data_IF_896599348289
#
_entry.id   IF_896599348289
#
_cell.length_a   1.000
_cell.length_b   1.000
_cell.length_c   1.000
_cell.angle_alpha   90.00
_cell.angle_beta   90.00
_cell.angle_gamma   90.00
#
_symmetry.space_group_name_H-M   'P 1'
#
loop_
_entity.id
_entity.type
_entity.pdbx_description
1 polymer ?
#
# COMPACT_ATOMS: atom_id res chain seq x y z
N UNK A 1 24.89 -13.12 -15.66
CA UNK A 1 23.18 -12.44 -14.89
C UNK A 1 22.44 -12.28 -16.39
N UNK A 2 23.39 -10.85 -16.95
CA UNK A 2 22.73 -10.24 -18.09
C UNK A 2 22.63 -11.10 -19.41
N UNK A 3 23.79 -12.07 -19.59
CA UNK A 3 23.81 -13.06 -20.64
C UNK A 3 22.32 -14.11 -20.45
N UNK A 4 22.02 -14.57 -19.50
CA UNK A 4 21.42 -15.68 -19.46
C UNK A 4 19.75 -15.03 -19.52
N UNK A 5 19.47 -13.78 -19.29
CA UNK A 5 18.17 -13.33 -19.55
C UNK A 5 17.48 -12.77 -20.84
N UNK A 6 18.91 -13.03 -21.86
CA UNK A 6 18.71 -12.66 -23.34
C UNK A 6 17.54 -13.87 -24.01
N UNK A 7 17.47 -15.22 -23.22
CA UNK A 7 17.03 -16.47 -24.23
C UNK A 7 15.93 -16.56 -24.12
N UNK A 8 15.06 -15.80 -23.49
CA UNK A 8 13.05 -15.93 -22.94
C UNK A 8 12.99 -15.20 -24.95
N UNK A 9 11.77 -16.42 -25.14
CA UNK A 9 11.16 -15.48 -26.22
C UNK A 9 9.74 -14.36 -25.80
N UNK A 10 9.91 -14.02 -26.76
CA UNK A 10 8.66 -12.98 -26.97
C UNK A 10 7.39 -12.71 -26.94
N UNK A 11 7.40 -14.41 -26.78
CA UNK A 11 5.75 -14.66 -26.77
C UNK A 11 4.97 -15.25 -25.65
N UNK A 12 5.57 -15.02 -24.55
CA UNK A 12 5.11 -15.23 -23.45
C UNK A 12 5.59 -13.80 -22.09
N UNK A 13 4.20 -13.48 -22.14
CA UNK A 13 4.02 -12.04 -21.55
C UNK A 13 5.01 -12.07 -19.44
N UNK A 14 4.66 -13.35 -19.58
CA UNK A 14 4.86 -13.92 -18.30
C UNK A 14 6.52 -13.63 -17.71
N UNK A 15 7.35 -14.44 -18.68
CA UNK A 15 8.70 -14.49 -18.76
C UNK A 15 8.88 -13.04 -19.28
N UNK A 16 8.69 -12.47 -20.41
CA UNK A 16 9.18 -11.00 -20.60
C UNK A 16 9.19 -10.24 -19.35
N UNK A 17 7.73 -10.07 -18.42
CA UNK A 17 7.06 -9.02 -17.26
C UNK A 17 8.26 -9.75 -15.96
N UNK A 18 8.67 -10.46 -15.79
CA UNK A 18 9.62 -11.33 -14.86
C UNK A 18 11.04 -10.98 -15.10
N UNK A 19 11.63 -10.75 -16.49
CA UNK A 19 12.86 -10.51 -17.01
C UNK A 19 12.64 -8.64 -16.11
N UNK A 20 12.08 -8.31 -17.00
CA UNK A 20 11.99 -6.59 -16.66
C UNK A 20 11.77 -6.32 -15.25
N UNK A 21 11.00 -6.74 -14.74
CA UNK A 21 11.23 -6.49 -12.78
C UNK A 21 12.57 -6.93 -12.23
N UNK A 22 13.22 -7.73 -12.70
CA UNK A 22 14.61 -7.94 -12.30
C UNK A 22 15.08 -6.98 -12.79
N UNK A 23 15.56 -6.65 -14.10
CA UNK A 23 16.43 -5.37 -14.81
C UNK A 23 15.89 -4.32 -14.16
N UNK A 24 14.88 -3.94 -13.58
CA UNK A 24 14.25 -2.68 -12.75
C UNK A 24 15.14 -2.64 -11.75
N UNK A 25 15.02 -3.50 -10.56
CA UNK A 25 15.54 -3.60 -9.61
C UNK A 25 16.89 -3.39 -9.63
N UNK A 26 17.88 -3.77 -10.42
CA UNK A 26 19.17 -3.72 -10.79
C UNK A 26 19.18 -2.55 -11.40
N UNK A 27 18.75 -1.78 -12.09
CA UNK A 27 19.13 -0.31 -12.83
C UNK A 27 18.96 0.70 -11.44
N UNK A 28 17.71 -0.07 -10.24
CA UNK A 28 17.27 0.88 -8.69
C UNK A 28 18.67 0.88 -8.04
N UNK A 29 19.22 0.00 -7.94
CA UNK A 29 20.24 -0.61 -7.20
C UNK A 29 22.04 0.13 -7.66
N UNK A 30 21.96 0.51 -8.97
CA UNK A 30 22.79 0.54 -9.61
C UNK A 30 22.94 1.75 -9.90
N UNK A 31 21.68 2.51 -9.96
CA UNK A 31 21.63 3.97 -10.43
C UNK A 31 21.13 4.88 -9.42
N UNK A 32 19.09 4.85 -10.05
CA UNK A 32 18.01 6.30 -8.96
C UNK A 32 16.78 5.00 -9.55
N UNK A 33 15.78 5.25 -8.37
CA UNK A 33 14.54 4.81 -8.49
C UNK A 33 13.68 5.52 -9.72
N UNK A 34 13.79 6.41 -10.20
CA UNK A 34 13.92 7.51 -11.35
C UNK A 34 13.66 6.62 -12.54
N UNK A 35 15.13 6.33 -13.00
CA UNK A 35 15.39 5.13 -13.71
C UNK A 35 15.17 4.09 -13.98
N UNK A 36 14.56 3.48 -12.55
CA UNK A 36 14.13 1.83 -13.07
C UNK A 36 12.78 2.38 -13.50
N UNK A 37 12.05 3.43 -13.13
CA UNK A 37 10.47 3.76 -13.13
C UNK A 37 10.31 3.68 -14.71
N UNK A 38 11.23 4.53 -15.32
CA UNK A 38 11.83 5.13 -16.77
C UNK A 38 11.54 3.62 -17.69
N UNK A 39 12.21 3.19 -17.20
CA UNK A 39 12.83 1.57 -17.42
C UNK A 39 11.63 1.17 -17.76
N UNK A 40 10.92 0.48 -16.72
CA UNK A 40 9.78 -0.49 -16.15
C UNK A 40 8.42 -0.06 -17.61
N UNK A 41 8.59 1.21 -17.04
CA UNK A 41 7.71 2.17 -17.86
C UNK A 41 7.45 1.70 -19.46
N UNK A 42 8.19 2.40 -20.17
CA UNK A 42 8.72 1.92 -21.30
C UNK A 42 8.95 0.28 -22.04
N UNK A 43 9.18 -0.51 -21.03
CA UNK A 43 8.97 -2.08 -21.35
C UNK A 43 7.85 -2.84 -21.22
N UNK A 44 6.98 -1.68 -20.26
CA UNK A 44 5.11 -2.08 -20.39
C UNK A 44 4.54 -2.07 -21.38
N UNK A 45 5.13 -0.68 -21.87
CA UNK A 45 4.04 -0.29 -23.19
C UNK A 45 4.46 -0.84 -24.07
N UNK A 46 5.47 -1.87 -24.30
CA UNK A 46 5.62 -2.62 -25.19
C UNK A 46 4.65 -4.42 -25.07
N UNK A 47 4.06 -4.00 -24.21
CA UNK A 47 3.10 -5.46 -23.56
C UNK A 47 1.83 -4.91 -24.55
N UNK A 48 0.87 -5.48 -25.92
CA UNK A 48 -0.33 -4.91 -26.13
C UNK A 48 -1.24 -5.65 -25.09
N UNK A 49 -1.70 -6.31 -24.25
CA UNK A 49 -2.98 -7.19 -24.06
C UNK A 49 -1.91 -7.43 -22.07
N UNK A 50 -1.79 -6.85 -21.22
CA UNK A 50 -0.98 -6.79 -19.96
C UNK A 50 -2.14 -7.63 -19.38
N UNK A 51 -2.11 -8.73 -18.84
CA UNK A 51 -3.33 -9.23 -17.73
C UNK A 51 -2.91 -8.79 -16.22
N UNK A 52 -4.01 -8.90 -15.63
CA UNK A 52 -3.97 -8.40 -14.02
C UNK A 52 -3.42 -8.34 -13.51
N UNK A 53 -1.85 -9.53 -13.26
CA UNK A 53 -1.06 -9.58 -12.46
C UNK A 53 -0.14 -8.10 -13.47
N UNK A 54 0.20 -8.13 -14.59
CA UNK A 54 1.17 -7.12 -14.82
C UNK A 54 0.48 -5.99 -14.77
N UNK A 55 -0.98 -5.41 -14.84
CA UNK A 55 -1.12 -4.18 -14.40
C UNK A 55 -1.06 -4.09 -12.92
N UNK A 56 -1.39 -5.21 -11.55
CA UNK A 56 -0.77 -4.72 -10.53
C UNK A 56 0.62 -4.86 -10.40
N UNK A 57 1.30 -5.28 -11.06
CA UNK A 57 2.68 -4.83 -11.14
C UNK A 57 3.06 -3.48 -11.03
N UNK A 58 2.73 -2.75 -12.77
CA UNK A 58 3.01 -1.75 -13.13
C UNK A 58 2.17 -0.55 -12.04
N UNK A 59 0.90 -0.68 -11.72
CA UNK A 59 0.32 -0.09 -10.25
C UNK A 59 1.42 0.64 -9.29
N UNK A 60 1.72 -0.93 -8.18
CA UNK A 60 2.58 -0.98 -7.42
C UNK A 60 3.73 -0.07 -7.70
N UNK A 61 4.52 -0.22 -8.64
CA UNK A 61 5.69 0.82 -9.23
C UNK A 61 5.38 2.21 -9.35
N UNK A 62 4.13 2.34 -10.19
CA UNK A 62 3.72 3.98 -9.76
C UNK A 62 3.81 4.47 -8.06
N UNK A 63 2.62 3.74 -7.45
CA UNK A 63 2.72 4.10 -6.16
C UNK A 63 3.81 4.36 -5.55
N UNK A 64 4.67 3.08 -5.46
CA UNK A 64 6.30 3.46 -4.78
C UNK A 64 6.94 4.47 -5.09
N UNK A 65 6.65 5.28 -6.94
CA UNK A 65 7.16 6.42 -7.09
C UNK A 65 6.89 7.78 -6.69
N UNK A 66 4.90 7.74 -6.12
CA UNK A 66 4.55 8.78 -5.71
C UNK A 66 3.56 9.25 -6.87
N UNK A 67 3.24 8.37 -7.39
CA UNK A 67 2.23 8.97 -8.89
C UNK A 67 1.12 7.88 -8.75
N UNK A 68 0.65 8.54 -7.96
CA UNK A 68 -0.75 8.08 -7.06
C UNK A 68 -1.78 7.80 -8.36
N UNK A 69 -2.18 8.97 -9.65
CA UNK A 69 -3.08 9.01 -10.07
C UNK A 69 -2.68 7.91 -11.32
N UNK A 70 -1.65 7.52 -11.39
CA UNK A 70 -1.52 6.13 -12.56
C UNK A 70 -1.33 5.10 -12.04
N UNK A 71 -1.05 5.33 -10.43
CA UNK A 71 -1.74 3.90 -9.83
C UNK A 71 -2.95 3.19 -9.23
N UNK A 72 -3.86 4.40 -9.67
CA UNK A 72 -5.27 4.38 -9.07
C UNK A 72 -5.68 3.72 -10.69
N UNK A 73 -5.09 4.72 -11.73
CA UNK A 73 -5.85 3.90 -13.34
C UNK A 73 -5.62 2.69 -13.54
N UNK A 74 -4.42 2.00 -13.05
CA UNK A 74 -4.37 0.73 -13.50
C UNK A 74 -4.78 -0.33 -12.31
N UNK A 75 -5.29 -0.04 -10.99
CA UNK A 75 -6.08 -0.29 -9.97
C UNK A 75 -7.51 -0.32 -10.35
N UNK A 76 -7.48 0.45 -11.10
CA UNK A 76 -9.23 0.47 -11.30
C UNK A 76 -9.70 -0.37 -12.80
N UNK A 77 -8.32 -0.18 -13.27
CA UNK A 77 -8.56 -1.16 -14.28
C UNK A 77 -9.06 -2.84 -14.15
N UNK A 78 -8.10 -3.36 -13.19
CA UNK A 78 -8.04 -4.40 -12.55
C UNK A 78 -9.38 -4.77 -11.85
N UNK A 79 -10.03 -3.65 -11.45
CA UNK A 79 -11.07 -3.77 -10.30
C UNK A 79 -12.69 -4.04 -11.77
N UNK A 80 -12.34 -3.25 -12.52
CA UNK A 80 -13.01 -3.14 -13.86
C UNK A 80 -13.37 -4.09 -14.23
N UNK A 81 -12.46 -5.05 -15.01
CA UNK A 81 -12.09 -6.32 -15.00
C UNK A 81 -12.48 -7.54 -14.51
N UNK A 82 -12.55 -7.27 -13.05
CA UNK A 82 -13.36 -8.57 -12.46
C UNK A 82 -14.93 -8.82 -12.51
N UNK A 83 -15.40 -10.04 -12.94
CA UNK A 83 -16.48 -10.46 -13.24
C UNK A 83 -17.19 -9.97 -12.04
N UNK A 84 -18.56 -9.43 -12.16
CA UNK A 84 -19.31 -9.14 -10.81
C UNK A 84 -19.68 -10.45 -10.18
N UNK A 85 -19.46 -11.61 -10.35
CA UNK A 85 -19.81 -12.45 -9.54
C UNK A 85 -18.62 -13.22 -8.50
N UNK A 86 -17.43 -12.29 -9.21
CA UNK A 86 -16.18 -12.64 -8.40
C UNK A 86 -15.64 -11.67 -7.07
N UNK A 87 -15.31 -11.90 -6.09
CA UNK A 87 -14.60 -10.95 -5.21
C UNK A 87 -13.54 -10.42 -5.77
N UNK A 88 -13.82 -9.12 -5.35
CA UNK A 88 -12.48 -8.25 -5.11
C UNK A 88 -11.60 -8.48 -3.97
N UNK A 89 -10.04 -8.74 -4.67
CA UNK A 89 -9.23 -8.84 -3.91
C UNK A 89 -9.35 -7.82 -2.90
N UNK A 90 -9.22 -7.71 -1.23
CA UNK A 90 -8.97 -6.68 -0.04
C UNK A 90 -7.84 -5.92 -0.52
N UNK A 91 -6.51 -6.74 -0.47
CA UNK A 91 -5.50 -6.21 -0.30
C UNK A 91 -5.38 -4.78 -2.36
N UNK A 92 -6.10 -5.07 -3.15
CA UNK A 92 -6.27 -4.36 -4.52
C UNK A 92 -6.92 -3.01 -3.90
N UNK A 93 -8.03 -3.20 -3.24
CA UNK A 93 -8.90 -2.28 -2.14
C UNK A 93 -8.23 -1.36 -1.75
N UNK A 94 -7.36 -1.98 -0.37
CA UNK A 94 -6.40 -1.20 0.30
C UNK A 94 -5.47 -0.15 -0.79
N UNK A 95 -4.70 -0.67 -1.65
CA UNK A 95 -3.94 -0.23 -2.19
C UNK A 95 -4.46 1.20 -3.18
N UNK A 96 -5.84 0.86 -3.84
CA UNK A 96 -6.15 1.69 -4.61
C UNK A 96 -6.79 3.19 -3.73
N UNK A 97 -6.79 2.35 -2.47
CA UNK A 97 -7.57 3.68 -1.07
C UNK A 97 -6.78 4.01 -0.62
N UNK A 98 -5.83 3.26 -0.31
CA UNK A 98 -4.23 4.40 0.30
C UNK A 98 -3.87 5.46 -1.00
N UNK A 99 -4.26 5.05 -2.36
CA UNK A 99 -3.32 5.82 -3.05
C UNK A 99 -4.31 6.92 -3.48
N UNK A 100 -6.10 6.88 -3.30
CA UNK A 100 -6.81 8.06 -3.16
C UNK A 100 -6.27 8.96 -1.74
N UNK A 101 -6.36 8.25 -1.02
CA UNK A 101 -5.98 9.19 0.62
C UNK A 101 -4.08 10.18 -0.29
N UNK A 102 -3.44 9.89 -0.99
CA UNK A 102 -2.03 10.33 -1.04
C UNK A 102 -2.75 11.66 -1.85
N UNK A 103 -3.52 11.64 -2.78
CA UNK A 103 -4.08 12.59 -3.38
C UNK A 103 -5.36 13.41 -3.01
N UNK A 104 -5.07 13.15 -1.49
CA UNK A 104 -7.05 14.19 -1.29
C UNK A 104 -8.15 13.61 -1.52
N UNK A 105 -8.28 12.42 -2.08
CA UNK A 105 -9.60 11.59 -2.40
C UNK A 105 -10.39 11.28 -1.51
N UNK A 106 -10.29 11.59 -0.35
CA UNK A 106 -11.05 10.77 0.80
C UNK A 106 -11.96 9.85 0.58
N UNK A 107 -12.91 10.64 0.19
CA UNK A 107 -14.12 9.86 0.31
C UNK A 107 -14.30 8.67 -0.60
N UNK A 108 -13.24 8.86 -1.79
CA UNK A 108 -13.08 7.13 -2.03
C UNK A 108 -12.20 6.37 -1.72
N UNK A 109 -10.88 6.86 -1.03
CA UNK A 109 -10.36 6.00 0.15
C UNK A 109 -10.93 5.61 0.73
N UNK A 110 -11.80 6.38 1.73
CA UNK A 110 -12.74 5.55 2.84
C UNK A 110 -13.70 4.64 2.28
N UNK A 111 -14.34 4.87 1.06
CA UNK A 111 -15.48 3.70 0.29
C UNK A 111 -14.73 2.53 -0.43
N UNK A 112 -13.15 2.74 -0.47
CA UNK A 112 -12.67 1.38 -1.18
C UNK A 112 -12.12 0.64 0.59
N UNK A 113 -11.45 1.15 1.33
CA UNK A 113 -10.95 0.72 2.90
C UNK A 113 -11.99 0.04 3.25
N UNK A 114 -13.19 0.58 3.41
CA UNK A 114 -14.17 -0.05 4.36
C UNK A 114 -15.14 -0.97 3.35
N UNK A 115 -14.92 -1.06 2.21
CA UNK A 115 -15.17 -2.31 1.11
C UNK A 115 -14.18 -3.32 1.45
N UNK A 116 -12.76 -3.30 1.58
CA UNK A 116 -11.95 -4.18 2.12
C UNK A 116 -12.22 -4.22 3.42
N UNK A 117 -12.43 -3.63 4.65
CA UNK A 117 -12.85 -4.31 5.87
C UNK A 117 -13.90 -5.28 5.32
N UNK A 118 -15.25 -4.45 4.81
CA UNK A 118 -16.15 -5.59 4.76
C UNK A 118 -16.18 -7.15 4.31
N UNK A 119 -14.81 -7.46 3.17
CA UNK A 119 -14.43 -8.36 2.65
C UNK A 119 -13.52 -9.17 3.66
N UNK A 120 -12.68 -8.60 4.47
CA UNK A 120 -11.94 -8.93 5.47
C UNK A 120 -11.82 -8.26 6.75
N UNK A 121 -12.71 -8.44 8.09
CA UNK A 121 -13.24 -7.31 8.91
C UNK A 121 -11.88 -7.61 10.29
N UNK A 122 -11.07 -8.26 9.92
CA UNK A 122 -9.84 -8.85 10.91
C UNK A 122 -8.57 -8.38 10.18
N UNK A 123 -8.71 -7.47 8.92
CA UNK A 123 -7.40 -6.91 8.67
C UNK A 123 -6.50 -5.86 9.54
N UNK A 124 -5.85 -5.69 9.57
CA UNK A 124 -5.48 -5.15 11.00
C UNK A 124 -4.54 -4.20 10.28
N UNK A 125 -3.91 -4.38 9.08
CA UNK A 125 -3.28 -3.20 8.21
C UNK A 125 -4.29 -2.03 7.86
N UNK A 126 -5.34 -3.05 6.88
CA UNK A 126 -6.15 -1.76 6.78
C UNK A 126 -6.89 -0.72 7.78
N UNK A 127 -7.30 -1.48 9.12
CA UNK A 127 -8.10 -1.36 10.21
C UNK A 127 -7.12 -0.10 10.74
N UNK A 128 -5.75 -0.23 10.88
CA UNK A 128 -5.12 1.14 11.41
C UNK A 128 -4.48 1.77 10.27
N UNK A 129 -4.58 1.93 8.74
CA UNK A 129 -4.24 2.69 7.48
C UNK A 129 -5.53 3.42 7.69
N UNK A 130 -7.13 3.20 7.61
CA UNK A 130 -8.15 4.09 7.67
C UNK A 130 -8.06 5.15 9.27
N UNK A 131 -8.19 4.00 9.96
CA UNK A 131 -8.26 5.14 11.46
C UNK A 131 -7.56 6.14 11.72
N UNK A 132 -5.76 6.00 11.17
CA UNK A 132 -4.66 6.50 11.21
C UNK A 132 -5.60 7.72 10.15
N UNK A 133 -5.97 7.68 8.89
CA UNK A 133 -6.28 8.31 7.94
C UNK A 133 -7.29 9.54 8.61
N UNK A 134 -8.39 8.51 9.43
CA UNK A 134 -9.14 9.67 10.10
C UNK A 134 -9.01 10.66 11.09
N UNK A 135 -7.78 9.91 11.95
CA UNK A 135 -7.45 10.86 12.98
C UNK A 135 -6.59 12.57 12.63
N UNK A 136 -5.82 12.20 11.36
CA UNK A 136 -5.25 12.84 10.67
C UNK A 136 -6.16 14.09 9.94
N UNK A 137 -7.47 13.46 9.72
CA UNK A 137 -8.50 14.74 9.35
C UNK A 137 -9.20 15.08 10.54
N UNK A 138 -9.28 14.42 11.25
CA UNK A 138 -10.13 15.14 12.87
C UNK A 138 -11.28 14.05 12.57
N UNK A 139 -11.55 13.22 12.05
CA UNK A 139 -12.67 12.69 11.56
C UNK A 139 -12.90 11.48 11.93
N UNK A 140 -13.89 11.03 12.77
CA UNK A 140 -14.75 9.89 13.52
C UNK A 140 -13.83 9.18 14.49
N UNK A 141 -12.94 9.83 15.59
CA UNK A 141 -12.21 9.76 16.27
C UNK A 141 -12.23 8.60 17.20
N UNK A 142 -13.90 8.56 17.58
CA UNK A 142 -13.85 7.56 18.35
C UNK A 142 -13.82 6.08 17.53
N UNK A 143 -14.51 5.82 16.32
CA UNK A 143 -14.61 4.83 15.29
C UNK A 143 -12.92 4.88 15.12
N UNK A 144 -12.58 5.43 15.30
CA UNK A 144 -10.85 5.52 14.87
C UNK A 144 -10.02 4.56 15.87
N UNK A 145 -10.08 5.11 17.41
CA UNK A 145 -10.05 4.48 18.41
C UNK A 145 -9.95 3.11 18.48
N UNK A 146 -11.49 2.63 18.54
CA UNK A 146 -11.96 1.43 18.35
C UNK A 146 -10.62 0.63 17.34
N UNK A 147 -11.27 1.09 16.02
CA UNK A 147 -10.27 0.41 14.84
C UNK A 147 -8.94 -0.20 15.46
N UNK A 148 -8.30 1.30 15.85
CA UNK A 148 -7.23 0.76 16.39
C UNK A 148 -6.66 -0.02 17.37
N UNK A 149 -7.97 0.04 18.35
CA UNK A 149 -7.64 -1.12 19.78
C UNK A 149 -8.14 -2.36 18.75
N UNK A 150 -9.03 -2.64 17.55
CA UNK A 150 -8.82 -3.54 17.33
C UNK A 150 -7.90 -4.40 16.59
N UNK A 151 -7.06 -3.49 15.76
CA UNK A 151 -5.52 -3.50 15.11
C UNK A 151 -4.82 -4.22 16.34
N UNK A 152 -4.39 -3.24 16.87
CA UNK A 152 -3.67 -4.08 18.19
C UNK A 152 -3.87 -5.72 18.71
N UNK A 153 -5.05 -5.36 18.87
CA UNK A 153 -5.76 -6.77 19.62
C UNK A 153 -5.03 -8.36 18.55
N UNK A 154 -5.20 -7.58 17.24
CA UNK A 154 -5.19 -8.89 16.10
C UNK A 154 -3.42 -8.90 16.11
N UNK A 155 -2.54 -7.98 15.97
CA UNK A 155 -1.53 -7.33 15.72
C UNK A 155 -0.62 -6.09 16.95
N UNK A 156 -0.24 -6.99 18.29
CA UNK A 156 0.04 -6.24 19.12
C UNK A 156 1.60 -6.26 19.57
N UNK A 157 2.25 -6.78 18.69
CA UNK A 157 3.81 -6.19 18.42
C UNK A 157 4.39 -5.91 17.02
N UNK A 158 3.13 -4.90 16.38
CA UNK A 158 3.68 -4.16 15.33
C UNK A 158 3.83 -2.90 15.55
N UNK A 159 5.25 -2.36 15.24
CA UNK A 159 5.45 -0.94 16.17
C UNK A 159 4.62 -0.14 15.56
N UNK A 160 4.40 0.03 13.90
CA UNK A 160 2.99 0.99 13.27
C UNK A 160 1.94 0.96 13.87
N UNK A 161 1.64 -0.13 13.89
CA UNK A 161 0.40 -0.68 15.24
C UNK A 161 0.37 0.37 16.41
N UNK A 162 1.26 0.08 17.17
CA UNK A 162 1.50 0.57 18.33
C UNK A 162 1.67 2.28 18.37
N UNK A 163 2.40 2.71 17.06
CA UNK A 163 2.68 4.09 17.15
C UNK A 163 1.25 4.49 16.90
N UNK A 164 0.48 4.44 15.88
CA UNK A 164 -0.56 4.60 15.37
C UNK A 164 -1.83 4.81 16.76
N UNK A 165 -1.71 3.72 17.66
CA UNK A 165 -3.00 3.86 19.05
C UNK A 165 -2.02 4.86 20.22
N UNK A 166 -0.78 4.87 19.89
CA UNK A 166 -0.47 5.82 20.67
C UNK A 166 -0.49 7.34 20.18
N UNK A 167 -0.46 7.35 19.21
CA UNK A 167 -0.84 8.87 18.57
C UNK A 167 -2.62 9.28 18.39
N UNK A 168 -3.15 8.05 18.64
CA UNK A 168 -4.71 8.74 18.86
C UNK A 168 -5.32 8.75 20.40
N UNK A 169 -4.19 8.59 21.32
CA UNK A 169 -4.40 8.73 22.47
C UNK A 169 -3.76 10.01 23.06
N UNK A 170 -2.82 10.39 22.00
CA UNK A 170 -2.60 11.93 22.42
C UNK A 170 -3.00 12.99 21.60
N UNK A 171 -4.10 12.70 20.96
CA UNK A 171 -5.29 13.11 20.54
C UNK A 171 -6.63 13.57 20.97
N UNK A 172 -6.29 13.01 21.69
CA UNK A 172 -7.73 12.37 22.76
C UNK A 172 -7.29 12.89 24.16
N UNK A 173 -5.66 13.34 24.55
CA UNK A 173 -5.47 14.22 25.84
C UNK A 173 -5.14 12.91 27.03
N UNK A 174 -5.24 11.65 26.71
CA UNK A 174 -4.71 10.29 27.24
C UNK A 174 -3.27 10.57 27.09
N UNK A 175 -2.37 11.21 27.95
CA UNK A 175 -1.27 11.51 27.57
C UNK A 175 -0.82 10.28 28.28
N UNK A 176 -0.93 9.40 29.80
CA UNK A 176 -0.53 8.18 29.82
C UNK A 176 -0.52 7.26 29.08
N UNK A 177 -1.88 6.73 28.26
CA UNK A 177 -1.62 5.94 27.74
C UNK A 177 -0.81 6.09 26.45
N UNK A 178 -0.73 7.35 25.26
CA UNK A 178 -0.43 7.79 24.46
C UNK A 178 1.48 7.37 24.96
N UNK A 179 2.16 7.89 26.13
CA UNK A 179 3.27 8.04 26.33
C UNK A 179 3.88 6.15 26.63
N UNK A 180 3.18 5.14 26.86
CA UNK A 180 3.13 3.98 27.10
C UNK A 180 3.46 3.90 25.73
N UNK A 181 1.98 4.04 24.54
CA UNK A 181 2.45 2.93 23.81
C UNK A 181 4.03 3.72 22.81
N UNK A 182 3.75 4.85 22.50
CA UNK A 182 4.53 5.16 21.48
C UNK A 182 6.09 4.64 22.71
N UNK A 183 6.16 5.12 23.61
CA UNK A 183 7.53 4.09 24.19
C UNK A 183 7.59 3.04 23.17
N UNK A 184 6.35 2.53 23.34
CA UNK A 184 7.27 0.75 23.37
C UNK A 184 7.29 0.74 21.53
N UNK A 185 6.67 1.47 21.27
CA UNK A 185 6.47 1.53 19.67
C UNK A 185 8.43 2.03 19.12
N UNK A 186 8.63 2.64 19.94
CA UNK A 186 10.13 3.07 19.55
C UNK A 186 11.00 2.10 20.20
N UNK A 187 10.78 1.48 21.29
CA UNK A 187 11.75 0.15 21.69
C UNK A 187 11.82 -0.72 20.65
N UNK A 188 10.47 -1.06 19.76
CA UNK A 188 10.82 -1.94 18.76
C UNK A 188 11.35 -1.75 17.41
N UNK A 189 10.99 -0.28 17.35
CA UNK A 189 11.97 -0.11 16.08
C UNK A 189 12.68 1.80 16.16
N UNK A 190 13.79 1.59 17.03
CA UNK A 190 14.47 2.63 17.88
C UNK A 190 14.97 3.16 16.52
N UNK A 191 15.56 2.78 15.17
CA UNK A 191 16.21 3.53 14.07
C UNK A 191 14.72 3.91 12.84
N UNK A 192 13.88 3.63 13.55
CA UNK A 192 12.45 4.17 11.77
C UNK A 192 12.38 5.47 12.68
N UNK A 193 12.65 6.17 11.64
CA UNK A 193 12.23 7.88 11.20
C UNK A 193 10.42 7.77 11.44
N UNK A 194 9.28 6.94 10.95
CA UNK A 194 8.13 6.88 11.11
C UNK A 194 7.12 7.02 12.78
N UNK A 195 8.34 5.96 13.37
CA UNK A 195 8.04 6.10 14.69
C UNK A 195 8.55 6.87 15.57
N UNK A 196 9.74 7.51 14.99
CA UNK A 196 10.61 8.54 15.87
C UNK A 196 10.23 9.90 15.82
N UNK A 197 9.49 10.40 14.85
CA UNK A 197 8.72 11.58 14.78
C UNK A 197 8.01 12.17 15.78
#
# INVERSE_FOLDING_TARGET
AKKTLKNFKKGNNFYYWYRVKKEAQIIAKQRNKKESLNYIVAEFDKIEKPNNKILFDIANFYKNSKKYEKAIKYYTAIIDSIDKNSEIKPDLLYRRGGSYERIGLYKKADKDLLYALKISPDDAYVLNYLAYSWLERNYKINEAITMLETAYSLKSNDPYIIDSIGWAYYLTDDYLKAEKFLKSAVELMPDDPIVND
#
